data_IF_685899822987
#
_entry.id   IF_685899822987
#
_cell.length_a   1.000
_cell.length_b   1.000
_cell.length_c   1.000
_cell.angle_alpha   90.00
_cell.angle_beta   90.00
_cell.angle_gamma   90.00
#
_symmetry.space_group_name_H-M   'P 1'
#
loop_
_entity.id
_entity.type
_entity.pdbx_description
1 polymer ?
#
# COMPACT_ATOMS: atom_id res chain seq x y z
N UNK A 1 1.80 4.56 19.78
CA UNK A 1 1.37 5.99 19.84
C UNK A 1 0.16 5.79 19.58
N UNK A 2 -0.53 7.31 19.47
CA UNK A 2 -2.08 7.30 19.93
C UNK A 2 -2.55 7.05 17.46
N UNK A 3 -1.57 7.58 17.14
CA UNK A 3 -1.54 7.21 15.44
C UNK A 3 -0.82 6.04 14.89
N UNK A 4 -0.54 5.03 15.91
CA UNK A 4 0.48 4.30 15.10
C UNK A 4 -0.07 2.90 15.83
N UNK A 5 -0.59 1.96 14.92
CA UNK A 5 -1.39 1.04 14.99
C UNK A 5 -0.19 -0.56 14.46
N UNK A 6 -1.00 -1.38 15.02
CA UNK A 6 -0.94 -3.14 14.80
C UNK A 6 -1.70 -3.41 14.17
N UNK A 7 -2.11 -3.80 12.90
CA UNK A 7 -3.03 -5.80 12.84
C UNK A 7 -2.41 -6.81 13.32
N UNK A 8 -2.69 -7.24 13.93
CA UNK A 8 -2.34 -9.03 14.26
C UNK A 8 -3.41 -9.74 14.08
N UNK A 9 -3.46 -10.85 13.42
CA UNK A 9 -4.49 -12.00 13.06
C UNK A 9 -3.95 -13.50 13.29
N UNK A 10 -5.07 -13.77 14.18
CA UNK A 10 -4.83 -15.42 14.41
C UNK A 10 -5.53 -16.07 13.83
N UNK A 11 -5.70 -16.85 13.17
CA UNK A 11 -6.72 -17.45 12.17
C UNK A 11 -6.88 -19.15 12.96
N UNK A 12 -5.68 -19.62 13.00
CA UNK A 12 -5.82 -21.24 14.03
C UNK A 12 -4.76 -20.86 14.84
N UNK A 13 -5.29 -22.12 16.10
CA UNK A 13 -4.36 -22.44 17.37
C UNK A 13 -2.91 -22.54 17.40
N UNK A 14 -2.65 -22.74 16.61
CA UNK A 14 -0.54 -22.87 16.45
C UNK A 14 -0.73 -21.27 16.36
N UNK A 15 -0.97 -20.76 15.61
CA UNK A 15 -0.97 -19.10 15.83
C UNK A 15 -1.29 -18.50 17.24
N UNK A 16 -2.58 -18.63 17.65
CA UNK A 16 -3.04 -18.76 19.14
C UNK A 16 -2.04 -19.20 19.98
N UNK A 17 -1.11 -20.26 19.91
CA UNK A 17 -0.39 -20.46 20.81
C UNK A 17 1.00 -19.74 20.51
N UNK A 18 1.56 -18.93 19.58
CA UNK A 18 2.45 -18.60 19.55
C UNK A 18 2.35 -16.72 19.96
N UNK A 19 1.16 -16.63 19.54
CA UNK A 19 0.79 -15.18 20.50
C UNK A 19 0.94 -15.09 21.74
N UNK A 20 0.55 -16.25 22.46
CA UNK A 20 -0.01 -16.12 24.09
C UNK A 20 1.62 -16.80 24.32
N UNK A 21 2.25 -17.53 23.72
CA UNK A 21 4.01 -17.42 24.31
C UNK A 21 4.61 -16.19 24.25
N UNK A 22 4.47 -15.28 22.97
CA UNK A 22 4.90 -13.84 22.50
C UNK A 22 4.30 -13.15 23.79
N UNK A 23 2.85 -12.64 24.11
CA UNK A 23 2.47 -12.04 25.21
C UNK A 23 2.87 -12.72 26.55
N UNK A 24 3.18 -13.84 27.23
CA UNK A 24 3.71 -14.42 28.43
C UNK A 24 2.51 -13.85 29.64
N UNK A 25 1.65 -12.99 29.12
CA UNK A 25 0.29 -12.90 30.82
C UNK A 25 -0.12 -13.83 30.44
N UNK A 26 -1.01 -13.71 32.08
CA UNK A 26 -1.08 -15.10 32.94
C UNK A 26 -2.75 -15.25 31.83
N UNK A 27 -3.19 -14.05 31.44
CA UNK A 27 -4.92 -14.18 30.99
C UNK A 27 -4.71 -15.08 29.78
N UNK A 28 -3.42 -15.35 28.95
CA UNK A 28 -3.18 -16.38 27.50
C UNK A 28 -3.93 -17.50 28.22
N UNK A 29 -3.95 -17.77 29.35
CA UNK A 29 -3.93 -19.57 30.02
C UNK A 29 -5.65 -19.96 30.22
N UNK A 30 -6.34 -18.61 30.11
CA UNK A 30 -7.58 -18.36 30.64
C UNK A 30 -8.28 -19.67 29.63
N UNK A 31 -8.97 -19.96 30.01
CA UNK A 31 -9.96 -21.15 29.40
C UNK A 31 -10.84 -20.39 28.47
N UNK A 32 -11.16 -19.26 28.46
CA UNK A 32 -12.26 -18.19 27.41
C UNK A 32 -11.51 -18.77 26.18
N UNK A 33 -9.82 -18.41 26.18
CA UNK A 33 -8.88 -18.28 24.97
C UNK A 33 -8.36 -19.32 24.17
N UNK A 34 -8.74 -20.56 24.74
CA UNK A 34 -8.03 -21.74 24.41
C UNK A 34 -8.29 -22.22 22.86
N UNK A 35 -10.09 -22.13 22.51
CA UNK A 35 -10.91 -22.35 21.16
C UNK A 35 -10.97 -21.21 20.86
N UNK A 36 -10.82 -21.71 19.46
CA UNK A 36 -11.76 -20.16 18.75
C UNK A 36 -12.75 -19.61 18.86
N UNK A 37 -14.08 -20.48 18.71
CA UNK A 37 -14.79 -20.03 19.71
C UNK A 37 -15.01 -19.57 20.48
N UNK A 38 -13.80 -19.81 21.53
CA UNK A 38 -13.88 -18.75 23.03
C UNK A 38 -13.66 -17.14 22.64
N UNK A 39 -12.71 -17.48 21.83
CA UNK A 39 -12.25 -16.20 21.35
C UNK A 39 -12.95 -15.30 21.35
N UNK A 40 -13.34 -15.91 19.75
CA UNK A 40 -14.58 -15.09 19.17
C UNK A 40 -15.83 -14.80 20.30
N UNK A 41 -16.61 -15.52 21.12
CA UNK A 41 -17.34 -15.10 22.11
C UNK A 41 -16.56 -13.84 22.92
N UNK A 42 -15.62 -13.91 22.85
CA UNK A 42 -15.00 -13.10 24.12
C UNK A 42 -14.13 -12.08 23.57
N UNK A 43 -14.22 -11.61 21.87
CA UNK A 43 -13.36 -11.24 21.91
C UNK A 43 -13.16 -9.21 22.28
N UNK A 44 -14.15 -8.65 22.71
CA UNK A 44 -14.11 -7.35 22.72
C UNK A 44 -12.84 -7.05 24.33
N UNK A 45 -13.07 -8.51 25.22
CA UNK A 45 -12.40 -8.43 26.13
C UNK A 45 -11.01 -8.77 25.98
N UNK A 46 -10.75 -9.96 25.18
CA UNK A 46 -9.46 -10.20 24.01
C UNK A 46 -8.63 -9.34 23.18
N UNK A 47 -9.56 -8.11 23.27
CA UNK A 47 -9.07 -6.88 22.53
C UNK A 47 -8.68 -6.05 23.33
N UNK A 48 -9.37 -5.79 24.69
CA UNK A 48 -8.70 -4.71 25.53
C UNK A 48 -7.20 -5.25 25.86
N UNK A 49 -7.42 -6.42 26.41
CA UNK A 49 -6.44 -7.09 26.88
C UNK A 49 -4.93 -7.12 25.82
N UNK A 50 -5.34 -7.61 24.94
CA UNK A 50 -4.42 -7.15 23.74
C UNK A 50 -3.74 -5.68 23.49
N UNK A 51 -4.93 -4.44 23.31
CA UNK A 51 -4.63 -3.30 23.57
C UNK A 51 -3.58 -2.46 24.73
N UNK A 52 -4.04 -3.32 25.88
CA UNK A 52 -3.16 -2.83 26.81
C UNK A 52 -1.82 -3.56 26.95
N UNK A 53 -1.84 -4.91 26.46
CA UNK A 53 0.02 -5.19 25.82
C UNK A 53 0.43 -4.07 25.33
N UNK A 54 -0.13 -4.38 24.06
CA UNK A 54 0.89 -3.79 22.59
C UNK A 54 0.91 -2.42 22.69
N UNK A 55 0.05 -2.02 23.85
CA UNK A 55 0.78 -0.17 24.41
C UNK A 55 2.00 0.29 24.41
N UNK A 56 2.62 -0.94 25.52
CA UNK A 56 4.18 -0.86 25.73
C UNK A 56 4.88 -1.23 24.17
N UNK A 57 4.58 -1.45 23.03
CA UNK A 57 5.86 -1.28 22.38
C UNK A 57 5.45 -0.18 21.50
N UNK A 58 7.25 0.03 20.22
CA UNK A 58 6.39 0.19 19.39
C UNK A 58 6.15 -0.37 17.80
N UNK A 59 5.29 -0.28 17.05
CA UNK A 59 4.29 -0.87 15.96
C UNK A 59 5.24 -1.63 15.19
N UNK A 60 6.30 -1.24 14.70
CA UNK A 60 7.47 -2.02 13.79
C UNK A 60 8.35 -2.82 14.86
N UNK A 61 8.80 -3.10 15.72
CA UNK A 61 9.62 -3.84 16.69
C UNK A 61 8.63 -4.98 17.15
N UNK A 62 7.01 -4.87 17.35
CA UNK A 62 6.31 -5.76 17.64
C UNK A 62 6.09 -6.63 16.60
N UNK A 63 5.72 -6.07 15.74
CA UNK A 63 5.51 -6.05 14.11
C UNK A 63 6.72 -7.41 13.77
N UNK A 64 7.75 -6.86 14.15
CA UNK A 64 8.99 -7.72 13.59
C UNK A 64 8.99 -9.12 14.78
N UNK A 65 8.38 -9.35 15.95
CA UNK A 65 8.44 -9.69 16.93
C UNK A 65 7.79 -11.09 17.00
N UNK A 66 6.48 -10.57 16.31
CA UNK A 66 5.27 -11.36 16.02
C UNK A 66 5.66 -12.15 14.93
N UNK A 67 6.03 -11.37 13.93
CA UNK A 67 6.37 -11.99 12.72
C UNK A 67 7.58 -13.59 12.60
N UNK A 68 8.44 -12.83 13.60
CA UNK A 68 9.27 -14.10 13.74
C UNK A 68 9.03 -15.16 14.71
N UNK A 69 7.71 -15.03 15.80
CA UNK A 69 7.14 -16.27 16.11
C UNK A 69 6.01 -17.18 14.92
N UNK A 70 6.01 -16.48 14.42
CA UNK A 70 5.25 -16.85 12.89
C UNK A 70 4.05 -16.43 13.52
N UNK A 71 3.24 -15.55 14.27
CA UNK A 71 2.13 -14.99 14.19
C UNK A 71 2.11 -13.49 12.77
N UNK A 72 1.32 -13.60 12.06
CA UNK A 72 0.69 -13.00 10.94
C UNK A 72 0.44 -11.44 11.55
N UNK A 73 1.11 -10.08 11.52
CA UNK A 73 0.85 -9.21 11.70
C UNK A 73 1.73 -8.10 11.41
N UNK A 74 0.76 -6.81 10.83
CA UNK A 74 1.55 -5.56 9.76
C UNK A 74 1.28 -4.42 10.70
N UNK A 75 1.86 -3.42 10.44
CA UNK A 75 2.12 -2.14 10.88
C UNK A 75 1.05 -1.62 10.61
N UNK A 76 -0.19 -0.85 10.20
CA UNK A 76 -0.82 0.11 9.63
C UNK A 76 -0.41 0.99 9.41
N UNK A 77 0.17 1.51 7.75
CA UNK A 77 0.81 2.63 7.47
C UNK A 77 0.21 3.64 6.93
N UNK A 78 0.64 4.93 7.54
CA UNK A 78 0.11 6.22 6.75
C UNK A 78 0.76 6.29 5.64
N UNK A 79 -0.21 7.16 4.59
CA UNK A 79 0.45 7.41 3.28
C UNK A 79 2.07 8.26 2.90
N UNK A 80 2.68 8.35 4.24
CA UNK A 80 3.77 9.05 4.31
C UNK A 80 4.64 7.84 4.45
N UNK A 81 4.34 6.56 5.67
CA UNK A 81 5.17 5.32 5.37
C UNK A 81 5.16 4.14 4.26
N UNK A 82 3.79 4.35 3.81
CA UNK A 82 4.16 3.42 2.14
C UNK A 82 5.28 3.62 1.33
N UNK A 83 5.53 5.16 1.08
CA UNK A 83 6.46 5.81 0.59
C UNK A 83 8.18 5.74 1.06
N UNK A 84 7.52 4.97 2.39
CA UNK A 84 9.32 4.74 2.84
C UNK A 84 9.65 3.34 2.87
N UNK A 85 8.16 2.67 2.76
CA UNK A 85 8.20 1.03 3.09
C UNK A 85 9.11 0.30 2.14
N UNK A 86 10.21 -0.26 2.60
CA UNK A 86 11.37 -1.44 2.16
C UNK A 86 10.95 -2.21 1.25
N UNK A 87 10.04 -2.95 1.50
CA UNK A 87 9.56 -3.52 0.58
C UNK A 87 9.24 -3.09 -1.05
N UNK A 88 8.51 -2.31 -1.09
CA UNK A 88 8.05 -1.28 -2.13
C UNK A 88 9.14 -0.72 -2.96
N UNK A 89 10.10 -0.17 -1.95
CA UNK A 89 11.17 0.31 -2.44
C UNK A 89 11.89 -1.09 -3.01
N UNK A 90 11.98 -2.16 -2.67
CA UNK A 90 12.75 -3.14 -2.79
C UNK A 90 12.21 -3.60 -4.33
N UNK A 91 11.09 -3.83 -4.27
CA UNK A 91 10.28 -3.89 -5.70
C UNK A 91 10.02 -3.21 -6.45
N UNK A 92 10.55 -1.47 -6.45
CA UNK A 92 10.74 -0.52 -7.20
C UNK A 92 8.95 -0.08 -8.16
N UNK A 93 8.68 -0.30 -6.56
CA UNK A 93 6.73 0.32 -6.90
C UNK A 93 6.74 1.79 -7.34
N UNK A 94 7.39 2.89 -6.75
CA UNK A 94 7.03 4.10 -6.99
C UNK A 94 7.90 4.62 -7.80
N UNK A 95 7.59 4.96 -9.16
CA UNK A 95 8.64 5.93 -10.28
C UNK A 95 7.98 7.06 -10.41
N UNK A 96 9.52 7.62 -10.28
CA UNK A 96 9.73 9.05 -10.11
C UNK A 96 9.66 9.89 -11.54
N UNK A 97 8.60 10.63 -11.83
CA UNK A 97 8.58 11.49 -13.02
C UNK A 97 8.88 12.54 -12.98
N UNK A 98 9.33 13.32 -14.11
CA UNK A 98 8.99 15.29 -13.81
C UNK A 98 8.04 14.97 -14.83
N UNK A 99 6.72 15.97 -14.56
CA UNK A 99 5.43 16.43 -15.28
C UNK A 99 5.50 17.87 -15.39
N UNK A 100 5.71 18.33 -16.52
CA UNK A 100 5.65 19.84 -16.71
C UNK A 100 5.44 20.92 -16.12
N UNK A 101 3.75 20.95 -15.43
CA UNK A 101 3.32 21.43 -14.78
C UNK A 101 3.54 21.66 -13.04
N UNK A 102 3.31 19.94 -12.46
CA UNK A 102 3.41 19.63 -10.92
C UNK A 102 4.83 19.10 -10.52
N UNK A 103 5.86 19.17 -11.53
CA UNK A 103 7.48 18.74 -11.66
C UNK A 103 7.34 16.99 -11.12
N UNK A 104 8.51 17.12 -10.16
CA UNK A 104 8.98 15.64 -9.97
C UNK A 104 7.71 15.23 -8.76
N UNK A 105 7.23 13.84 -9.64
CA UNK A 105 6.12 13.60 -8.72
C UNK A 105 6.44 12.08 -8.63
N UNK A 106 5.77 11.16 -7.82
CA UNK A 106 5.72 9.52 -7.80
C UNK A 106 4.59 9.18 -8.30
N UNK A 107 4.66 8.14 -9.60
CA UNK A 107 3.63 7.56 -9.85
C UNK A 107 3.76 6.01 -9.54
N UNK A 108 2.64 5.31 -9.01
CA UNK A 108 2.11 3.96 -8.87
C UNK A 108 2.51 3.13 -9.77
N UNK A 109 3.69 2.23 -9.64
CA UNK A 109 4.22 0.80 -10.78
C UNK A 109 3.00 -0.35 -10.45
N UNK A 110 2.95 -0.69 -11.82
CA UNK A 110 1.99 -2.18 -11.67
C UNK A 110 2.21 -3.00 -10.53
N UNK A 111 1.10 -3.39 -9.75
CA UNK A 111 1.13 -4.30 -8.57
C UNK A 111 1.66 -5.71 -9.13
N UNK A 112 1.51 -6.08 -10.30
CA UNK A 112 2.92 -7.47 -11.01
C UNK A 112 3.42 -6.76 -11.37
N UNK A 113 4.59 -8.30 -11.94
CA UNK A 113 5.76 -8.09 -12.35
C UNK A 113 5.90 -9.26 -13.35
N UNK A 114 5.67 -8.74 -14.44
CA UNK A 114 5.93 -9.65 -15.84
C UNK A 114 7.07 -10.11 -15.88
N UNK A 115 7.64 -11.22 -16.17
CA UNK A 115 8.86 -11.90 -16.38
C UNK A 115 9.22 -11.52 -18.06
N UNK A 116 8.30 -11.75 -18.83
CA UNK A 116 8.51 -11.65 -20.57
C UNK A 116 8.09 -10.11 -21.63
N UNK A 117 7.61 -9.48 -20.21
CA UNK A 117 7.00 -8.05 -20.90
C UNK A 117 6.96 -6.89 -19.53
N UNK A 118 8.19 -6.62 -19.04
CA UNK A 118 7.71 -6.36 -18.14
C UNK A 118 6.98 -4.68 -18.33
N UNK A 119 5.93 -4.38 -17.42
CA UNK A 119 5.81 -2.84 -17.42
C UNK A 119 6.54 -1.45 -17.07
N UNK A 120 6.23 -0.19 -17.79
CA UNK A 120 7.56 0.38 -17.94
C UNK A 120 6.07 1.87 -18.56
N UNK A 121 6.22 2.86 -17.20
CA UNK A 121 5.87 4.33 -17.65
C UNK A 121 6.62 4.94 -18.59
N UNK A 122 6.20 5.47 -19.96
CA UNK A 122 7.68 6.25 -20.83
C UNK A 122 7.43 7.70 -20.44
N UNK A 123 6.24 8.51 -20.10
CA UNK A 123 6.04 9.72 -19.81
C UNK A 123 5.19 10.14 -18.75
N UNK A 124 5.44 11.13 -17.88
CA UNK A 124 3.96 11.42 -17.29
C UNK A 124 2.66 11.88 -18.13
N UNK A 125 1.98 12.02 -17.15
CA UNK A 125 0.00 12.47 -17.56
C UNK A 125 0.29 13.73 -19.04
N UNK A 126 0.28 13.52 -19.80
CA UNK A 126 0.29 14.21 -20.69
C UNK A 126 -0.57 15.69 -20.29
N UNK A 127 -0.83 16.86 -20.75
CA UNK A 127 -0.43 18.64 -20.85
C UNK A 127 -2.36 18.54 -21.75
N UNK A 128 -2.94 19.11 -21.55
CA UNK A 128 -4.34 19.27 -22.16
C UNK A 128 -3.56 19.58 -23.69
N UNK A 129 -4.00 18.92 -25.18
CA UNK A 129 -3.48 18.88 -25.69
C UNK A 129 -2.34 18.57 -26.67
N UNK A 130 -1.50 18.19 -25.69
CA UNK A 130 -0.15 17.31 -25.81
C UNK A 130 -0.16 16.67 -27.30
N UNK A 131 -0.88 15.66 -27.65
CA UNK A 131 -0.66 14.99 -28.51
C UNK A 131 -1.47 15.43 -29.71
N UNK A 132 -2.09 16.50 -30.19
CA UNK A 132 -2.90 16.71 -30.84
C UNK A 132 -2.71 16.52 -32.30
N UNK A 133 -1.77 17.81 -32.34
CA UNK A 133 -0.44 17.60 -33.83
C UNK A 133 -0.88 16.35 -34.43
N UNK A 134 0.12 15.23 -33.10
CA UNK A 134 0.55 13.97 -34.07
C UNK A 134 -0.41 13.13 -33.62
N UNK A 135 -1.60 13.21 -33.37
CA UNK A 135 -2.91 12.33 -33.60
C UNK A 135 -3.27 13.35 -35.20
N UNK A 136 -4.01 14.07 -35.21
CA UNK A 136 -4.79 14.60 -36.54
C UNK A 136 -3.56 14.59 -37.57
N UNK A 137 -2.61 15.71 -37.23
CA UNK A 137 -1.53 15.36 -38.44
C UNK A 137 -1.40 14.10 -38.83
N UNK A 138 -0.19 13.37 -37.42
CA UNK A 138 0.92 12.75 -38.14
C UNK A 138 -0.12 11.06 -38.12
N UNK A 139 -0.94 11.11 -37.28
CA UNK A 139 -1.80 9.39 -37.33
C UNK A 139 -3.35 9.79 -38.47
N UNK A 140 -3.58 10.65 -38.69
CA UNK A 140 -5.12 10.63 -38.95
C UNK A 140 -4.82 11.36 -40.56
N UNK A 141 -3.50 11.94 -40.66
CA UNK A 141 -3.31 12.47 -41.85
C UNK A 141 -4.31 13.74 -42.53
N UNK A 142 -4.52 14.14 -41.42
CA UNK A 142 -5.31 15.83 -41.52
C UNK A 142 -3.92 17.23 -41.85
N UNK A 143 -4.33 17.81 -43.06
CA UNK A 143 -3.34 18.64 -43.53
C UNK A 143 -3.56 19.41 -42.71
N UNK A 144 -2.10 20.34 -42.81
CA UNK A 144 -1.52 20.92 -41.81
C UNK A 144 -2.05 22.32 -41.86
N UNK A 145 -2.76 22.71 -42.99
CA UNK A 145 -3.76 24.13 -42.99
C UNK A 145 -5.04 23.99 -42.36
N UNK A 146 -5.64 22.98 -42.59
CA UNK A 146 -6.50 22.55 -41.43
C UNK A 146 -6.80 22.33 -40.04
N UNK A 147 -6.17 22.05 -39.50
CA UNK A 147 -5.31 21.70 -38.08
C UNK A 147 -5.19 22.81 -37.44
N UNK A 148 -3.94 23.97 -38.04
CA UNK A 148 -4.38 25.36 -37.87
C UNK A 148 -5.75 26.02 -37.80
N UNK A 149 -6.23 25.58 -38.68
CA UNK A 149 -7.62 26.49 -38.49
C UNK A 149 -8.62 25.82 -37.47
N UNK A 150 -8.48 24.83 -36.86
CA UNK A 150 -8.77 24.12 -35.98
C UNK A 150 -8.31 24.67 -34.35
N UNK A 151 -6.98 24.81 -34.50
CA UNK A 151 -5.98 25.60 -33.80
C UNK A 151 -6.65 27.32 -33.33
N UNK A 152 -6.47 27.79 -34.60
CA UNK A 152 -7.24 29.29 -34.27
C UNK A 152 -8.59 29.36 -34.15
N UNK A 153 -9.30 28.47 -34.45
CA UNK A 153 -11.19 28.36 -33.83
C UNK A 153 -11.27 28.14 -32.23
N UNK A 154 -9.88 27.58 -31.59
CA UNK A 154 -10.46 27.20 -30.56
C UNK A 154 -10.71 25.66 -30.31
N UNK A 155 -11.21 24.94 -31.35
CA UNK A 155 -11.56 23.56 -31.32
C UNK A 155 -10.74 22.98 -31.23
N UNK A 156 -9.31 22.97 -31.40
CA UNK A 156 -8.16 22.43 -30.37
C UNK A 156 -7.15 23.54 -29.84
N UNK A 157 -6.40 22.71 -29.05
CA UNK A 157 -5.59 23.45 -27.82
C UNK A 157 -3.56 22.92 -28.95
#
# INVERSE_FOLDING_TARGET
>A
GPDSFIAIAVTCDQEWQALARTVGEPWCRDGRFQTALGRWRHQDELDRLLEGWTFRWRATELMALLQAAGVPAGVVESPEDVHADPQLAHRGHFWYLEHPEIGRHAYDGPAFRLSRTPGEVRAPAPLLGQHNEQVFVGLLGMADQEFAELVASGALE
#
